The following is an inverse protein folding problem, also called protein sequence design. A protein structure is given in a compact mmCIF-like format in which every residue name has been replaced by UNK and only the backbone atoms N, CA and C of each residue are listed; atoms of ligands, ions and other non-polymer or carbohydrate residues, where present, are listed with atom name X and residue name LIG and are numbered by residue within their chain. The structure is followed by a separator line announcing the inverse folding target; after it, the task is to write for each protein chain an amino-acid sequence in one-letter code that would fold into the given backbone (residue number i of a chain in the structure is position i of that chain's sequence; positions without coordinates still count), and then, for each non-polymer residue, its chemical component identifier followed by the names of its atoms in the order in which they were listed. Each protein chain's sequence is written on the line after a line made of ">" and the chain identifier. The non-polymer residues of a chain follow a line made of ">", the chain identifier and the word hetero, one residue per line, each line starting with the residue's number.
data_IF_141078935902
#
_entry.id   IF_141078935902
#
_cell.length_a   1.000
_cell.length_b   1.000
_cell.length_c   1.000
_cell.angle_alpha   90.00
_cell.angle_beta   90.00
_cell.angle_gamma   90.00
#
_symmetry.space_group_name_H-M   'P 1'
#
loop_
_entity.id
_entity.type
_entity.pdbx_description
1 polymer ?
#
# COMPACT_ATOMS: atom_id res chain seq x y z
N UNK A 1 -33.96 31.05 -13.25
CA UNK A 1 -32.74 30.31 -12.62
C UNK A 1 -33.34 29.07 -11.78
N UNK A 2 -33.06 27.93 -12.65
CA UNK A 2 -33.76 27.14 -11.94
C UNK A 2 -32.47 26.18 -11.00
N UNK A 3 -33.15 26.09 -9.32
CA UNK A 3 -32.61 25.79 -8.39
C UNK A 3 -32.14 24.40 -8.51
N UNK A 4 -31.50 23.42 -8.86
CA UNK A 4 -31.44 22.24 -9.23
C UNK A 4 -30.23 21.80 -7.64
N UNK A 5 -30.98 21.20 -6.94
CA UNK A 5 -30.75 20.38 -5.78
C UNK A 5 -28.99 19.61 -5.60
N UNK A 6 -28.63 19.71 -5.04
CA UNK A 6 -27.39 18.36 -5.04
C UNK A 6 -27.43 17.31 -5.03
N UNK A 7 -26.91 16.40 -6.00
CA UNK A 7 -27.27 14.87 -6.30
C UNK A 7 -26.67 13.90 -5.06
N UNK A 8 -27.41 14.18 -3.80
CA UNK A 8 -26.73 13.45 -2.65
C UNK A 8 -28.01 13.16 -1.99
N UNK A 9 -28.45 11.87 -2.50
CA UNK A 9 -29.04 10.86 -1.83
C UNK A 9 -29.09 10.06 -0.82
N UNK A 10 -29.42 10.37 0.41
CA UNK A 10 -28.77 9.65 1.84
C UNK A 10 -28.91 8.24 1.56
N UNK A 11 -28.19 7.14 2.11
CA UNK A 11 -28.07 5.96 2.00
C UNK A 11 -29.24 5.04 2.21
N UNK A 12 -29.65 5.23 3.34
CA UNK A 12 -31.09 4.83 3.63
C UNK A 12 -32.17 5.08 2.52
N UNK A 13 -32.21 5.93 1.98
CA UNK A 13 -33.28 6.31 0.85
C UNK A 13 -32.95 5.59 -0.46
N UNK A 14 -31.97 5.34 -0.78
CA UNK A 14 -30.85 4.41 -1.66
C UNK A 14 -31.87 2.96 -1.22
N UNK A 15 -31.20 2.55 -0.55
CA UNK A 15 -31.71 0.79 0.13
C UNK A 15 -33.46 1.05 0.14
N UNK A 16 -34.03 1.71 1.02
CA UNK A 16 -35.54 1.48 0.99
C UNK A 16 -35.78 1.93 -0.90
N UNK A 17 -35.38 2.50 -1.38
CA UNK A 17 -35.82 2.01 -3.11
C UNK A 17 -35.38 0.91 -3.23
N UNK A 18 -34.25 0.50 -3.48
CA UNK A 18 -34.04 -0.78 -3.75
C UNK A 18 -34.65 -1.91 -3.16
N UNK A 19 -35.35 -2.21 -1.74
CA UNK A 19 -36.40 -2.77 -1.69
C UNK A 19 -37.43 -2.77 -2.18
N UNK A 20 -38.18 -1.55 -2.93
CA UNK A 20 -39.30 -0.89 -3.31
C UNK A 20 -39.16 -1.52 -4.73
N UNK A 21 -37.98 -1.34 -5.39
CA UNK A 21 -37.76 -1.46 -6.99
C UNK A 21 -37.34 -2.93 -7.30
N UNK A 22 -37.98 -3.97 -6.10
CA UNK A 22 -37.59 -5.54 -6.35
C UNK A 22 -38.39 -6.11 -7.22
N UNK A 23 -39.49 -5.16 -7.76
CA UNK A 23 -40.63 -5.87 -8.94
C UNK A 23 -40.40 -4.98 -10.18
N UNK A 24 -40.65 -5.58 -10.96
CA UNK A 24 -40.71 -5.41 -12.15
C UNK A 24 -39.24 -4.93 -13.01
N UNK A 25 -38.74 -5.94 -13.80
CA UNK A 25 -37.77 -5.60 -15.18
C UNK A 25 -36.29 -5.88 -14.51
N UNK A 26 -35.59 -6.74 -14.81
CA UNK A 26 -33.86 -6.71 -14.26
C UNK A 26 -33.24 -6.14 -15.90
N UNK A 27 -33.99 -5.76 -16.82
CA UNK A 27 -33.23 -5.28 -18.34
C UNK A 27 -33.11 -3.97 -18.27
N UNK A 28 -33.85 -3.28 -17.53
CA UNK A 28 -33.06 -1.20 -17.52
C UNK A 28 -32.31 -1.29 -16.28
N UNK A 29 -30.97 -2.29 -16.25
CA UNK A 29 -29.70 -2.01 -15.33
C UNK A 29 -28.53 -1.23 -15.49
N UNK A 30 -28.86 -0.25 -14.72
CA UNK A 30 -27.44 0.43 -13.70
C UNK A 30 -26.57 1.15 -14.69
N UNK A 31 -26.77 2.02 -15.39
CA UNK A 31 -25.66 3.30 -15.60
C UNK A 31 -25.17 3.89 -14.24
N UNK A 32 -25.54 4.16 -13.20
CA UNK A 32 -25.38 4.67 -11.93
C UNK A 32 -26.28 4.38 -10.63
N UNK A 33 -25.72 3.48 -10.46
CA UNK A 33 -25.79 3.07 -8.56
C UNK A 33 -24.24 2.90 -8.11
N UNK A 34 -24.12 3.51 -7.13
CA UNK A 34 -23.22 3.75 -6.05
C UNK A 34 -23.38 2.46 -5.68
N UNK A 35 -21.92 1.28 -5.74
CA UNK A 35 -21.96 0.08 -5.46
C UNK A 35 -21.78 0.09 -3.78
N UNK A 36 -23.14 -0.01 -3.09
CA UNK A 36 -23.17 0.01 -1.69
C UNK A 36 -22.89 -0.42 -0.81
N UNK A 37 -22.14 -2.00 -1.54
CA UNK A 37 -21.45 -2.68 -0.92
C UNK A 37 -20.01 -2.87 -0.77
N UNK A 38 -19.37 -1.80 -1.94
CA UNK A 38 -18.34 -1.67 -2.25
C UNK A 38 -17.91 0.07 -0.99
N UNK A 39 -18.96 0.66 -1.18
CA UNK A 39 -18.58 1.55 -0.14
C UNK A 39 -19.01 0.93 1.22
N UNK A 40 -19.93 0.40 1.78
CA UNK A 40 -19.49 -0.53 3.28
C UNK A 40 -18.22 -1.09 3.43
N UNK A 41 -17.62 -1.68 2.48
CA UNK A 41 -16.54 -2.64 2.25
C UNK A 41 -15.42 -1.37 2.42
N UNK A 42 -15.39 -0.55 1.94
CA UNK A 42 -14.35 0.63 2.15
C UNK A 42 -14.51 1.34 3.21
N UNK A 43 -16.01 1.21 3.91
CA UNK A 43 -15.89 2.03 5.27
C UNK A 43 -15.41 1.33 6.18
N UNK A 44 -15.93 -0.22 6.31
CA UNK A 44 -15.11 -1.14 6.63
C UNK A 44 -13.68 -1.43 6.76
N UNK A 45 -13.03 -1.56 5.48
CA UNK A 45 -11.39 -0.69 5.69
C UNK A 45 -11.04 -0.01 6.31
N UNK A 46 -11.86 1.15 6.27
CA UNK A 46 -11.14 2.52 6.79
C UNK A 46 -11.22 2.12 8.49
N UNK A 47 -12.42 1.95 9.08
CA UNK A 47 -12.79 1.30 10.23
C UNK A 47 -11.41 0.62 10.79
N UNK A 48 -11.32 -0.28 10.18
CA UNK A 48 -10.15 -1.54 10.26
C UNK A 48 -9.19 -1.14 10.83
N UNK A 49 -8.50 -0.16 9.38
CA UNK A 49 -7.19 1.39 9.52
C UNK A 49 -6.93 1.74 10.67
N UNK A 50 -8.14 2.46 11.10
CA UNK A 50 -8.85 3.66 12.40
C UNK A 50 -8.42 2.75 13.39
N UNK A 51 -9.09 1.90 13.83
CA UNK A 51 -9.04 0.67 14.64
C UNK A 51 -7.57 0.08 15.06
N UNK A 52 -6.84 0.09 14.03
CA UNK A 52 -4.92 -0.28 14.19
C UNK A 52 -4.46 0.60 14.60
N UNK A 53 -4.32 1.69 13.68
CA UNK A 53 -3.88 3.27 13.85
C UNK A 53 -3.75 3.61 15.51
N UNK A 54 -5.16 3.46 16.29
CA UNK A 54 -5.22 3.81 17.43
C UNK A 54 -4.72 2.99 18.19
N UNK A 55 -4.57 1.66 18.31
CA UNK A 55 -3.95 0.22 19.12
C UNK A 55 -2.20 0.73 18.60
N UNK A 56 -1.78 0.99 17.73
CA UNK A 56 -0.60 1.31 16.94
C UNK A 56 0.07 2.89 18.04
N UNK A 57 -1.06 4.11 17.92
CA UNK A 57 -0.92 5.01 18.30
C UNK A 57 -1.14 4.61 20.43
N UNK A 58 -1.78 3.81 20.58
CA UNK A 58 -2.01 3.41 22.27
C UNK A 58 -0.51 2.50 22.70
N UNK A 59 -0.10 1.89 22.09
CA UNK A 59 0.83 1.17 21.85
C UNK A 59 2.74 1.95 22.45
N UNK A 60 2.46 2.86 21.68
CA UNK A 60 3.70 3.88 21.30
C UNK A 60 3.91 4.81 22.51
N UNK A 61 2.66 5.36 22.76
CA UNK A 61 2.61 6.15 23.88
C UNK A 61 2.30 5.36 25.43
N UNK A 62 2.59 3.89 25.09
CA UNK A 62 2.85 2.96 26.32
C UNK A 62 4.24 2.81 26.48
N UNK A 63 5.16 3.16 25.01
CA UNK A 63 6.38 2.98 25.54
C UNK A 63 6.84 4.00 25.72
N UNK A 64 6.48 4.95 25.30
CA UNK A 64 6.79 6.39 26.09
C UNK A 64 6.72 7.06 27.39
N UNK A 65 5.31 6.48 27.71
CA UNK A 65 4.84 5.80 29.49
C UNK A 65 6.13 5.26 30.27
N UNK A 66 6.35 4.01 29.49
CA UNK A 66 7.14 3.34 29.92
C UNK A 66 8.97 4.20 30.05
N UNK A 67 9.18 5.10 29.00
CA UNK A 67 10.65 5.69 29.28
C UNK A 67 10.32 6.34 29.84
N UNK A 68 9.29 7.64 30.41
CA UNK A 68 9.13 8.35 31.17
C UNK A 68 8.92 8.12 32.77
N UNK A 69 8.74 6.86 32.76
CA UNK A 69 9.00 6.37 34.02
C UNK A 69 10.19 6.11 34.35
N UNK A 70 11.62 6.37 33.76
CA UNK A 70 12.89 5.88 34.08
C UNK A 70 13.62 7.06 34.07
N UNK A 71 13.09 8.54 34.27
CA UNK A 71 13.58 10.08 34.16
C UNK A 71 13.27 10.32 35.31
N UNK A 72 13.60 10.77 36.54
CA UNK A 72 13.51 11.40 37.39
C UNK A 72 15.03 12.11 37.72
N UNK A 73 15.00 13.44 37.38
CA UNK A 73 15.68 14.52 37.51
C UNK A 73 16.86 14.10 36.35
N UNK A 74 16.46 14.75 35.53
CA UNK A 74 17.68 15.93 35.00
C UNK A 74 16.38 17.23 34.29
N UNK A 75 17.45 18.12 34.17
CA UNK A 75 16.80 19.77 33.56
C UNK A 75 17.10 19.50 32.00
N UNK A 76 16.84 19.52 30.82
CA UNK A 76 17.78 19.45 29.63
C UNK A 76 18.70 20.82 29.44
N UNK A 77 20.00 20.50 29.52
CA UNK A 77 21.17 20.87 29.03
C UNK A 77 21.08 20.89 27.94
N UNK A 78 21.01 22.27 26.84
CA UNK A 78 21.30 21.89 25.52
C UNK A 78 22.88 21.43 25.13
N UNK A 79 23.07 20.50 25.03
CA UNK A 79 24.35 19.68 23.82
C UNK A 79 24.16 18.90 22.93
N UNK A 80 24.40 19.13 21.92
CA UNK A 80 24.41 18.38 20.73
C UNK A 80 24.99 16.37 21.27
N UNK A 81 24.07 16.11 20.42
CA UNK A 81 24.60 14.88 19.98
C UNK A 81 23.46 13.92 18.56
N UNK A 82 23.85 15.11 17.78
CA UNK A 82 22.71 15.25 16.30
C UNK A 82 23.48 13.79 15.52
N UNK A 83 22.10 13.30 15.07
CA UNK A 83 22.65 12.14 14.19
C UNK A 83 23.65 12.63 13.09
N UNK A 84 25.15 12.19 12.99
CA UNK A 84 25.72 12.62 11.81
C UNK A 84 25.72 14.07 11.25
N UNK A 85 26.24 14.81 12.36
CA UNK A 85 26.52 16.35 12.27
C UNK A 85 25.21 17.16 12.05
N UNK A 86 23.77 16.68 12.05
CA UNK A 86 22.80 17.53 12.07
C UNK A 86 22.41 18.14 13.81
N UNK A 87 21.82 19.22 13.45
CA UNK A 87 21.42 19.64 15.13
C UNK A 87 20.05 19.19 15.49
N UNK A 88 19.48 18.05 14.58
CA UNK A 88 18.22 17.80 15.53
C UNK A 88 18.54 15.87 14.87
N UNK A 89 17.24 15.19 15.98
CA UNK A 89 17.32 13.72 15.43
C UNK A 89 16.57 13.43 14.52
N UNK A 90 16.54 12.05 14.18
CA UNK A 90 14.93 11.45 13.37
C UNK A 90 13.58 11.62 14.23
N UNK A 91 14.16 11.17 15.13
CA UNK A 91 13.09 11.02 16.37
C UNK A 91 12.60 12.06 16.62
N UNK A 92 13.06 13.30 17.26
CA UNK A 92 12.62 14.65 17.39
C UNK A 92 11.75 14.80 16.21
N UNK A 93 12.16 14.93 14.87
CA UNK A 93 11.83 15.62 13.46
C UNK A 93 10.42 14.85 13.39
N UNK A 94 10.46 13.36 13.44
CA UNK A 94 9.18 12.55 13.29
C UNK A 94 8.10 13.10 14.22
N UNK A 95 8.69 13.33 15.45
CA UNK A 95 7.82 13.73 16.59
C UNK A 95 6.73 14.86 16.17
N UNK A 96 7.81 15.95 16.10
CA UNK A 96 7.02 17.14 15.72
C UNK A 96 6.16 17.09 14.42
N UNK A 97 6.76 16.20 13.73
CA UNK A 97 5.94 16.46 12.56
C UNK A 97 4.11 15.51 12.65
N UNK A 98 4.06 14.25 13.16
CA UNK A 98 3.25 13.51 13.54
C UNK A 98 2.36 14.15 15.00
N UNK A 99 2.56 14.94 15.60
CA UNK A 99 1.74 15.49 17.25
C UNK A 99 1.64 16.28 16.50
N UNK A 100 1.66 17.47 15.09
CA UNK A 100 1.80 18.68 14.93
C UNK A 100 1.90 19.78 15.83
N UNK A 101 3.39 19.45 16.30
CA UNK A 101 4.03 19.83 17.49
C UNK A 101 4.53 21.60 17.44
N UNK A 102 3.29 22.61 17.32
CA UNK A 102 3.99 24.20 17.20
C UNK A 102 4.41 24.92 17.94
N UNK A 103 4.69 24.06 19.42
CA UNK A 103 5.68 24.53 20.34
C UNK A 103 6.80 23.84 20.41
N UNK A 104 7.24 23.27 20.06
CA UNK A 104 8.78 22.49 19.52
C UNK A 104 9.01 23.14 18.36
N UNK A 105 8.15 23.80 16.99
CA UNK A 105 8.74 24.38 15.75
C UNK A 105 8.55 25.54 16.43
N UNK A 106 8.55 26.47 17.39
CA UNK A 106 8.01 27.79 17.96
C UNK A 106 9.87 27.60 18.92
N UNK A 107 10.18 26.84 19.77
CA UNK A 107 10.90 26.72 20.33
C UNK A 107 12.97 26.57 19.69
N UNK A 108 12.55 25.84 18.15
CA UNK A 108 13.45 25.62 17.00
C UNK A 108 13.70 27.46 16.13
N UNK A 109 12.98 28.34 16.66
CA UNK A 109 13.22 29.66 16.03
C UNK A 109 12.24 29.59 14.80
N UNK A 110 11.57 28.51 14.77
CA UNK A 110 10.77 28.57 13.74
C UNK A 110 11.14 27.60 12.50
N UNK A 111 10.51 28.17 11.25
CA UNK A 111 10.92 27.06 10.31
C UNK A 111 12.58 27.63 9.63
N UNK A 112 12.73 28.66 10.12
CA UNK A 112 14.45 29.28 10.20
C UNK A 112 15.38 28.43 10.68
N UNK A 113 15.23 28.48 11.65
CA UNK A 113 15.99 27.42 12.50
C UNK A 113 16.11 25.88 12.65
N UNK A 114 14.70 25.76 12.08
CA UNK A 114 14.83 23.94 11.76
C UNK A 114 15.04 24.02 10.26
N UNK A 115 15.60 24.60 9.55
CA UNK A 115 16.31 24.83 8.45
C UNK A 115 17.80 24.94 8.72
N UNK A 116 17.80 25.49 8.91
CA UNK A 116 19.42 25.56 10.17
C UNK A 116 19.71 24.48 10.85
N UNK A 117 18.93 24.14 11.72
CA UNK A 117 19.35 22.70 11.75
C UNK A 117 19.83 21.24 11.26
N UNK A 118 18.70 21.40 9.98
CA UNK A 118 18.90 20.56 8.29
C UNK A 118 19.97 21.30 7.81
N UNK A 119 20.41 21.82 8.01
CA UNK A 119 21.56 22.35 7.32
C UNK A 119 21.05 22.94 5.96
N UNK A 120 19.89 23.38 5.79
CA UNK A 120 19.50 24.15 4.82
C UNK A 120 18.88 25.15 4.41
N UNK A 121 18.95 25.85 3.22
CA UNK A 121 18.87 26.79 2.95
C UNK A 121 16.93 26.88 2.48
N UNK A 122 16.32 27.77 2.76
CA UNK A 122 14.78 27.85 2.62
C UNK A 122 14.49 27.92 1.09
N UNK A 123 15.27 28.99 0.26
CA UNK A 123 15.43 29.62 -1.24
C UNK A 123 16.23 28.37 -1.98
N UNK A 124 17.33 28.06 -1.25
CA UNK A 124 17.92 27.01 -2.46
C UNK A 124 17.81 25.87 -1.72
N UNK A 125 17.53 25.48 -0.87
CA UNK A 125 17.28 23.78 -0.61
C UNK A 125 18.73 23.51 0.10
N UNK A 126 19.07 22.00 -0.12
CA UNK A 126 20.14 21.17 0.18
C UNK A 126 21.15 21.28 -1.02
N UNK A 127 22.41 21.41 -0.56
CA UNK A 127 23.78 21.32 -1.97
C UNK A 127 23.26 20.48 -3.43
N UNK A 128 22.80 19.63 -3.33
CA UNK A 128 22.84 18.75 -4.22
C UNK A 128 24.02 17.81 -4.32
N UNK A 129 24.85 17.51 -3.51
CA UNK A 129 26.38 16.42 -3.48
C UNK A 129 25.52 15.60 -3.37
N UNK A 130 26.19 13.84 -4.10
CA UNK A 130 25.34 12.65 -3.97
C UNK A 130 25.96 12.67 -2.23
N UNK A 131 27.09 13.17 -1.21
CA UNK A 131 27.89 12.97 -0.17
C UNK A 131 26.96 13.67 0.77
N UNK A 132 26.29 14.44 0.50
CA UNK A 132 24.99 15.13 1.36
C UNK A 132 23.89 14.08 1.13
N UNK A 133 23.93 14.04 -0.11
CA UNK A 133 22.44 13.22 0.12
C UNK A 133 22.43 12.04 1.06
N UNK A 134 23.56 11.00 0.55
CA UNK A 134 23.53 10.19 1.15
C UNK A 134 23.96 10.16 2.85
N UNK A 135 24.77 11.29 3.17
CA UNK A 135 24.85 11.64 4.72
C UNK A 135 23.15 11.91 5.30
N UNK A 136 22.54 12.51 4.44
CA UNK A 136 21.35 12.14 5.11
C UNK A 136 20.43 11.37 4.97
N UNK A 137 20.11 10.58 3.88
CA UNK A 137 20.07 9.09 3.97
C UNK A 137 20.65 8.06 4.98
N UNK A 138 21.40 8.10 5.92
CA UNK A 138 22.24 7.43 6.75
C UNK A 138 21.50 8.18 7.70
N UNK A 139 21.50 9.33 8.47
CA UNK A 139 20.91 9.71 9.41
C UNK A 139 19.26 9.93 9.62
N UNK A 140 18.94 9.96 8.51
CA UNK A 140 17.13 10.12 8.23
C UNK A 140 16.29 9.19 7.71
N UNK A 141 16.87 8.56 7.20
CA UNK A 141 16.60 6.95 6.25
C UNK A 141 15.96 7.75 4.99
N UNK A 142 16.21 6.60 4.22
CA UNK A 142 15.68 6.99 2.44
C UNK A 142 14.07 6.77 2.33
N UNK A 143 13.33 7.32 1.32
CA UNK A 143 12.12 7.54 1.00
C UNK A 143 11.34 6.28 0.58
N UNK A 144 11.57 5.42 1.21
CA UNK A 144 11.36 3.84 0.55
C UNK A 144 10.14 3.16 1.73
N UNK A 145 9.42 2.31 1.16
CA UNK A 145 8.89 1.71 2.17
C UNK A 145 9.16 0.17 2.35
N UNK A 146 9.43 -0.84 3.09
CA UNK A 146 9.86 -2.10 3.16
C UNK A 146 8.99 -3.09 2.18
N UNK A 147 9.54 -3.35 1.11
CA UNK A 147 8.94 -3.68 -0.04
C UNK A 147 8.64 -5.51 0.75
N UNK A 148 7.58 -5.88 0.12
CA UNK A 148 7.47 -7.50 -0.16
C UNK A 148 8.60 -7.87 -1.14
N UNK A 149 9.54 -8.67 -0.66
CA UNK A 149 10.68 -9.06 -1.47
C UNK A 149 10.28 -10.29 -2.30
N UNK A 150 10.00 -10.11 -3.78
CA UNK A 150 9.68 -11.46 -4.94
C UNK A 150 9.86 -12.67 -4.41
N UNK A 151 8.27 -13.36 -4.60
CA UNK A 151 8.53 -14.92 -4.54
C UNK A 151 9.68 -15.60 -5.44
N UNK A 152 10.44 -16.23 -4.95
CA UNK A 152 10.88 -17.11 -5.34
C UNK A 152 10.58 -18.24 -6.77
N UNK A 153 11.01 -18.43 -8.00
CA UNK A 153 10.67 -19.21 -8.76
C UNK A 153 9.96 -20.89 -8.17
N UNK A 154 11.06 -21.11 -7.28
CA UNK A 154 10.73 -22.15 -6.34
C UNK A 154 8.96 -22.24 -5.77
N UNK A 155 8.71 -20.89 -4.95
CA UNK A 155 7.96 -21.31 -4.69
C UNK A 155 6.49 -21.12 -5.87
N UNK A 156 6.64 -20.33 -6.67
CA UNK A 156 5.92 -20.67 -8.06
C UNK A 156 5.57 -22.28 -8.20
N UNK A 157 6.73 -23.04 -7.96
CA UNK A 157 6.48 -24.66 -8.48
C UNK A 157 6.03 -24.86 -7.26
N UNK A 158 5.86 -24.79 -6.09
CA UNK A 158 5.15 -25.34 -4.73
C UNK A 158 3.80 -24.78 -4.92
N UNK A 159 3.72 -23.68 -5.44
CA UNK A 159 1.88 -23.19 -5.60
C UNK A 159 1.47 -23.91 -6.65
N UNK A 160 1.89 -23.91 -7.89
CA UNK A 160 1.27 -24.83 -8.64
C UNK A 160 0.88 -26.28 -8.29
N UNK A 161 2.10 -26.93 -7.77
CA UNK A 161 1.47 -28.09 -7.10
C UNK A 161 0.72 -28.61 -6.29
N UNK A 162 0.30 -27.25 -5.73
CA UNK A 162 -1.29 -27.16 -4.71
C UNK A 162 -2.43 -27.01 -5.52
N UNK A 163 -2.45 -27.04 -6.95
CA UNK A 163 -4.13 -26.73 -7.85
C UNK A 163 -4.30 -28.14 -7.57
N UNK A 164 -5.96 -28.07 -7.17
CA UNK A 164 -6.36 -29.46 -6.51
C UNK A 164 -6.47 -30.43 -8.16
N UNK A 165 -6.38 -29.54 -9.20
CA UNK A 165 -6.49 -30.18 -10.73
C UNK A 165 -5.15 -31.08 -10.96
N UNK A 166 -3.73 -30.50 -10.66
CA UNK A 166 -2.70 -30.90 -10.74
C UNK A 166 -2.80 -32.11 -9.75
N UNK A 167 -3.72 -31.92 -8.12
CA UNK A 167 -3.19 -32.94 -7.04
C UNK A 167 -3.88 -34.08 -8.08
N UNK A 168 -5.31 -34.01 -8.69
CA UNK A 168 -6.05 -34.93 -8.69
C UNK A 168 -5.47 -35.77 -10.30
N UNK A 169 -4.49 -35.22 -10.99
CA UNK A 169 -3.53 -36.35 -12.04
C UNK A 169 -2.19 -36.97 -11.69
N UNK A 170 -1.86 -36.02 -10.22
CA UNK A 170 -0.52 -36.89 -9.74
C UNK A 170 -1.44 -38.09 -9.13
N UNK A 171 -2.26 -37.92 -8.01
CA UNK A 171 -2.91 -39.11 -7.50
C UNK A 171 -3.42 -40.25 -8.58
N UNK A 172 -3.92 -39.62 -9.88
CA UNK A 172 -3.66 -40.70 -11.18
C UNK A 172 -2.82 -41.05 -11.52
N UNK A 173 -1.66 -40.76 -11.67
CA UNK A 173 -0.59 -40.83 -12.02
C UNK A 173 0.39 -42.02 -11.06
N UNK A 174 0.38 -42.00 -9.93
CA UNK A 174 0.74 -42.39 -9.04
C UNK A 174 -0.01 -44.11 -8.58
N UNK A 175 -1.39 -44.02 -9.09
CA UNK A 175 -2.40 -44.95 -8.85
C UNK A 175 -2.29 -45.91 -10.14
N UNK A 176 -1.87 -44.84 -11.11
CA UNK A 176 -1.45 -46.18 -12.81
C UNK A 176 -0.47 -46.72 -12.76
N UNK A 177 0.67 -45.80 -11.76
CA UNK A 177 1.95 -46.48 -11.96
C UNK A 177 2.27 -47.99 -11.20
N UNK A 178 1.08 -47.55 -9.42
CA UNK A 178 1.23 -48.77 -8.85
C UNK A 178 0.33 -49.98 -9.27
N UNK A 179 -0.73 -49.69 -9.68
CA UNK A 179 -1.56 -50.95 -10.81
C UNK A 179 -0.69 -51.44 -11.75
N UNK A 180 -0.17 -50.56 -12.53
CA UNK A 180 1.00 -51.19 -13.54
C UNK A 180 2.02 -51.65 -13.07
N UNK A 181 2.68 -51.48 -12.25
CA UNK A 181 3.83 -52.40 -11.36
C UNK A 181 3.44 -53.68 -10.89
N UNK A 182 1.48 -53.74 -10.03
CA UNK A 182 1.26 -54.83 -9.77
C UNK A 182 0.94 -56.19 -11.12
N UNK A 183 0.64 -55.40 -12.09
CA UNK A 183 -0.25 -56.30 -12.73
C UNK A 183 1.18 -57.29 -14.02
N UNK A 184 1.84 -56.33 -14.03
CA UNK A 184 2.75 -55.88 -15.48
C UNK A 184 3.94 -56.32 -14.89
N UNK A 185 4.05 -55.68 -13.58
CA UNK A 185 5.47 -56.30 -13.23
C UNK A 185 6.60 -54.84 -13.58
N UNK A 186 7.59 -54.87 -12.60
CA UNK A 186 8.52 -53.86 -12.71
C UNK A 186 8.77 -53.23 -14.11
N UNK A 187 9.43 -54.70 -14.84
CA UNK A 187 10.05 -54.12 -16.31
C UNK A 187 9.33 -53.60 -17.17
N UNK A 188 7.77 -53.83 -17.47
CA UNK A 188 7.16 -53.04 -18.42
C UNK A 188 6.13 -52.34 -18.08
N UNK A 189 5.00 -52.51 -16.39
CA UNK A 189 4.23 -51.63 -16.19
C UNK A 189 4.74 -49.97 -15.87
N UNK A 190 5.64 -50.02 -15.57
CA UNK A 190 6.04 -48.57 -15.11
C UNK A 190 6.18 -47.32 -15.88
N UNK A 191 6.10 -47.77 -17.81
CA UNK A 191 6.00 -46.88 -18.70
C UNK A 191 4.41 -46.04 -18.60
N UNK A 192 3.34 -46.55 -18.37
CA UNK A 192 2.21 -45.99 -18.39
C UNK A 192 2.15 -44.64 -17.01
N UNK A 193 2.41 -45.08 -16.30
CA UNK A 193 2.26 -44.56 -14.95
C UNK A 193 2.98 -43.04 -14.92
N UNK A 194 4.78 -43.49 -15.89
CA UNK A 194 5.43 -42.41 -15.86
C UNK A 194 5.77 -41.55 -16.70
N UNK A 195 4.71 -42.21 -18.14
CA UNK A 195 4.01 -41.04 -18.94
C UNK A 195 3.11 -39.92 -18.51
N UNK A 196 2.38 -40.71 -17.72
CA UNK A 196 1.37 -39.39 -17.28
C UNK A 196 1.48 -38.89 -16.60
N UNK A 197 3.15 -38.84 -14.75
CA UNK A 197 3.48 -38.00 -14.24
C UNK A 197 4.91 -37.33 -15.05
N UNK A 198 5.19 -37.67 -16.05
CA UNK A 198 6.10 -36.81 -17.12
C UNK A 198 5.26 -35.41 -18.21
N UNK A 199 4.07 -35.93 -18.22
CA UNK A 199 3.01 -34.74 -18.72
C UNK A 199 2.52 -34.05 -17.61
N UNK A 200 2.20 -34.42 -16.48
CA UNK A 200 2.19 -33.18 -15.36
C UNK A 200 2.74 -32.71 -14.82
N UNK A 201 4.35 -33.50 -14.86
CA UNK A 201 5.56 -32.33 -14.52
C UNK A 201 5.77 -31.33 -15.79
N UNK A 202 5.30 -31.46 -16.55
CA UNK A 202 5.67 -30.91 -17.96
C UNK A 202 5.02 -29.78 -18.22
N UNK A 203 3.62 -30.03 -17.52
CA UNK A 203 2.54 -28.70 -17.32
C UNK A 203 2.50 -28.02 -16.03
N UNK A 204 3.96 -28.46 -15.20
CA UNK A 204 3.62 -27.61 -13.89
C UNK A 204 4.84 -26.90 -14.17
N UNK A 205 5.66 -27.18 -14.63
CA UNK A 205 7.03 -26.44 -15.38
C UNK A 205 6.30 -25.33 -16.30
N UNK A 206 5.48 -25.84 -17.23
CA UNK A 206 5.18 -24.19 -18.14
C UNK A 206 4.09 -23.92 -17.55
N UNK A 207 3.38 -24.12 -16.62
CA UNK A 207 2.56 -22.92 -15.48
C UNK A 207 3.22 -22.45 -14.93
N UNK A 208 4.22 -22.96 -13.83
CA UNK A 208 4.83 -22.33 -13.56
C UNK A 208 6.31 -21.14 -13.57
N UNK A 209 6.63 -21.23 -15.36
CA UNK A 209 7.25 -20.60 -16.33
C UNK A 209 6.74 -19.21 -16.34
N UNK A 210 5.17 -19.67 -16.60
CA UNK A 210 4.53 -18.49 -17.23
C UNK A 210 3.78 -17.49 -16.38
N UNK A 211 3.27 -18.28 -14.85
CA UNK A 211 3.03 -17.45 -13.47
C UNK A 211 4.17 -16.65 -12.82
N UNK A 212 5.88 -17.03 -13.15
CA UNK A 212 6.98 -16.20 -12.77
C UNK A 212 7.12 -14.82 -13.59
N UNK A 213 6.98 -15.14 -15.22
CA UNK A 213 7.11 -14.52 -15.82
C UNK A 213 6.00 -13.20 -16.10
N UNK A 214 4.61 -13.60 -15.89
CA UNK A 214 3.42 -12.60 -15.53
C UNK A 214 3.99 -11.97 -14.06
N UNK A 215 4.42 -12.53 -13.17
CA UNK A 215 4.50 -11.87 -11.67
C UNK A 215 5.63 -10.63 -11.53
N UNK A 216 6.90 -11.27 -12.85
CA UNK A 216 8.06 -10.22 -12.74
C UNK A 216 7.63 -9.20 -13.89
N UNK A 217 6.53 -9.29 -14.86
CA UNK A 217 5.92 -8.09 -15.62
C UNK A 217 4.85 -7.38 -14.52
N UNK A 218 4.09 -7.94 -13.99
CA UNK A 218 3.94 -7.07 -12.94
C UNK A 218 4.59 -6.19 -12.14
N UNK A 219 5.59 -6.60 -11.33
CA UNK A 219 6.91 -6.35 -10.56
C UNK A 219 7.42 -4.97 -11.68
N UNK A 220 7.81 -5.08 -12.93
CA UNK A 220 8.47 -4.12 -13.91
C UNK A 220 7.62 -3.25 -13.62
N UNK A 221 6.22 -3.09 -13.92
CA UNK A 221 5.32 -2.37 -14.41
C UNK A 221 4.78 -1.73 -13.39
N UNK A 222 4.92 -2.38 -11.75
CA UNK A 222 4.17 -1.67 -10.43
C UNK A 222 5.87 -0.61 -10.36
N UNK A 223 7.07 -1.02 -10.66
CA UNK A 223 8.25 -0.13 -10.53
C UNK A 223 8.13 0.79 -11.53
N UNK A 224 7.98 0.68 -12.04
CA UNK A 224 8.03 2.37 -13.30
C UNK A 224 6.61 3.39 -13.19
N UNK A 225 5.42 2.76 -12.72
CA UNK A 225 4.30 3.16 -12.56
C UNK A 225 4.88 4.08 -11.00
N UNK A 226 5.48 3.74 -10.27
CA UNK A 226 5.26 3.99 -8.62
C UNK A 226 6.85 4.93 -8.57
N UNK A 227 7.76 5.20 -9.66
CA UNK A 227 8.78 6.02 -10.31
C UNK A 227 8.32 7.53 -10.62
N UNK A 228 7.30 8.03 -9.54
CA UNK A 228 6.73 9.78 -9.56
C UNK A 228 7.85 10.49 -10.22
N UNK A 229 8.23 11.04 -11.07
CA UNK A 229 9.13 12.11 -10.85
C UNK A 229 8.65 13.60 -10.52
N UNK A 230 9.19 13.90 -9.14
CA UNK A 230 8.65 15.36 -8.52
C UNK A 230 9.73 16.39 -8.66
N UNK A 231 9.40 17.59 -8.53
CA UNK A 231 9.61 18.81 -8.47
C UNK A 231 10.74 19.17 -7.28
N UNK A 232 11.84 19.47 -7.09
CA UNK A 232 12.60 20.09 -5.56
C UNK A 232 13.72 20.80 -6.30
N UNK A 233 13.87 21.58 -5.07
CA UNK A 233 14.68 22.76 -5.20
C UNK A 233 16.37 22.07 -4.70
N UNK A 234 17.26 21.96 -4.92
CA UNK A 234 18.81 21.92 -4.67
C UNK A 234 19.53 22.48 -5.60
N UNK A 235 20.56 23.34 -4.48
CA UNK A 235 21.67 24.20 -4.93
C UNK A 235 20.99 25.38 -5.83
N UNK A 236 19.57 25.98 -5.54
CA UNK A 236 18.77 27.12 -5.86
C UNK A 236 18.82 26.56 -7.26
N UNK A 237 18.38 25.59 -7.70
CA UNK A 237 18.04 24.87 -9.31
C UNK A 237 17.00 24.04 -9.07
N UNK A 238 15.80 24.28 -9.43
CA UNK A 238 14.95 23.27 -9.69
C UNK A 238 15.28 22.50 -10.85
N UNK A 239 14.68 20.70 -10.12
CA UNK A 239 15.61 19.64 -10.51
C UNK A 239 14.41 18.68 -10.57
N UNK A 240 14.57 17.98 -11.33
CA UNK A 240 13.18 16.50 -11.35
C UNK A 240 13.76 15.05 -10.74
N UNK A 241 13.13 14.85 -9.61
CA UNK A 241 14.06 13.53 -8.94
C UNK A 241 13.25 12.58 -8.97
N UNK A 242 13.71 11.10 -9.01
CA UNK A 242 12.47 9.98 -8.47
C UNK A 242 11.74 10.71 -6.61
N UNK A 243 10.77 10.24 -6.70
CA UNK A 243 9.98 10.03 -5.35
C UNK A 243 10.80 9.38 -4.38
N UNK A 244 11.74 8.23 -4.97
CA UNK A 244 12.57 7.59 -4.03
C UNK A 244 14.14 8.51 -3.58
N UNK A 245 14.33 9.24 -4.20
CA UNK A 245 15.61 10.22 -3.48
C UNK A 245 15.24 11.62 -3.33
N UNK A 246 14.02 11.70 -2.90
CA UNK A 246 13.84 12.46 -1.89
C UNK A 246 14.58 12.07 -0.39
N UNK A 247 14.89 13.36 0.19
CA UNK A 247 15.46 13.24 1.47
C UNK A 247 15.36 14.44 2.45
N UNK A 248 15.14 14.19 3.65
CA UNK A 248 15.25 14.84 5.30
C UNK A 248 16.08 16.58 4.72
N UNK A 249 15.21 17.76 4.46
CA UNK A 249 16.10 19.32 4.19
C UNK A 249 15.44 19.30 2.83
N UNK A 250 14.53 18.32 1.86
CA UNK A 250 14.64 19.50 0.92
C UNK A 250 13.56 20.13 0.68
N UNK A 251 13.99 21.31 -0.25
CA UNK A 251 12.67 21.90 -0.88
C UNK A 251 11.83 21.55 -1.62
N UNK A 252 10.09 21.24 -1.44
CA UNK A 252 9.82 20.36 -2.67
C UNK A 252 8.59 21.71 -3.13
N UNK A 253 8.72 22.60 -4.54
CA UNK A 253 7.32 23.34 -4.65
C UNK A 253 6.42 22.51 -5.06
N UNK A 254 5.50 22.55 -3.91
CA UNK A 254 3.87 21.95 -4.31
C UNK A 254 2.88 22.57 -5.93
N UNK A 255 2.24 22.54 -6.55
CA UNK A 255 1.25 22.92 -7.26
C UNK A 255 -0.30 22.14 -7.03
N UNK A 256 -0.87 22.84 -7.53
CA UNK A 256 -2.72 22.20 -7.29
C UNK A 256 -2.49 21.00 -8.14
N UNK A 257 -3.29 19.94 -7.34
CA UNK A 257 -3.54 18.57 -7.96
C UNK A 257 -1.76 17.44 -7.67
N UNK A 258 -1.44 18.32 -7.23
CA UNK A 258 0.30 17.67 -6.68
C UNK A 258 -0.16 16.69 -5.54
N UNK A 259 0.60 15.74 -5.69
CA UNK A 259 0.43 14.48 -4.07
C UNK A 259 1.91 15.12 -3.21
N UNK A 260 1.34 15.00 -1.95
CA UNK A 260 2.46 15.44 -1.03
C UNK A 260 3.38 14.38 -0.93
N UNK A 261 4.52 13.94 -0.89
CA UNK A 261 5.32 13.36 -1.32
C UNK A 261 5.67 12.23 -0.01
N UNK A 262 6.44 13.58 0.67
CA UNK A 262 6.40 13.02 2.60
C UNK A 262 5.68 13.98 3.36
N UNK A 263 6.50 13.49 4.48
CA UNK A 263 5.92 14.63 5.72
C UNK A 263 6.80 15.88 5.60
N UNK A 264 6.00 16.95 5.92
CA UNK A 264 6.98 18.42 5.86
C UNK A 264 6.43 19.69 6.57
N UNK A 265 6.62 20.59 6.44
CA UNK A 265 6.40 22.11 7.05
C UNK A 265 6.47 22.75 5.71
N UNK A 266 5.33 23.36 5.63
CA UNK A 266 5.17 24.71 5.02
C UNK A 266 5.52 26.20 5.14
N UNK A 267 6.93 26.23 4.25
CA UNK A 267 8.01 27.38 4.17
C UNK A 267 6.82 28.70 3.52
N UNK A 268 6.20 28.46 2.48
CA UNK A 268 5.38 29.76 2.20
C UNK A 268 4.55 29.19 1.08
N UNK A 269 3.27 29.87 0.83
CA UNK A 269 1.85 29.76 -0.17
C UNK A 269 1.25 30.87 -0.04
N UNK A 270 0.28 30.24 -0.93
CA UNK A 270 -0.65 31.33 -1.24
C UNK A 270 -2.03 31.08 -1.74
N UNK A 271 -3.23 30.84 -1.07
CA UNK A 271 -4.28 30.22 -0.84
C UNK A 271 -4.13 28.84 -0.52
N UNK A 272 -2.98 27.88 -0.08
CA UNK A 272 -2.62 26.51 -0.38
C UNK A 272 -3.43 25.92 0.38
N UNK A 273 -4.26 25.56 0.27
CA UNK A 273 -5.23 23.74 0.55
C UNK A 273 -5.20 22.51 0.44
N UNK A 274 -4.87 21.73 1.60
CA UNK A 274 -4.64 20.39 1.24
C UNK A 274 -6.31 19.50 2.03
N UNK A 275 -6.71 18.66 0.75
CA UNK A 275 -7.16 17.91 0.76
C UNK A 275 -6.43 16.72 1.83
N UNK A 276 -7.05 16.29 3.08
CA UNK A 276 -6.71 15.61 3.78
C UNK A 276 -7.86 14.06 3.70
N UNK A 277 -8.81 14.23 2.69
CA UNK A 277 -9.74 12.61 2.51
C UNK A 277 -8.72 11.35 2.33
N UNK A 278 -7.29 11.18 2.04
CA UNK A 278 -6.88 10.14 1.99
C UNK A 278 -6.40 9.76 2.64
N UNK A 279 -6.32 10.26 3.92
CA UNK A 279 -5.07 9.95 5.15
C UNK A 279 -6.00 9.63 6.24
N UNK A 280 -7.31 10.42 6.13
CA UNK A 280 -8.95 10.54 7.53
C UNK A 280 -9.59 9.97 6.92
N UNK A 281 -10.20 9.66 5.96
CA UNK A 281 -10.82 9.32 5.14
C UNK A 281 -12.30 10.20 4.98
N UNK A 282 -11.93 11.22 5.59
CA UNK A 282 -13.06 12.60 5.72
C UNK A 282 -12.63 13.72 4.98
N UNK A 283 -13.78 14.01 4.09
CA UNK A 283 -13.47 14.90 2.69
C UNK A 283 -13.02 16.39 3.33
N UNK A 284 -12.13 16.62 4.01
CA UNK A 284 -12.09 17.83 4.39
C UNK A 284 -10.64 18.52 4.30
N UNK A 285 -10.78 19.94 3.07
CA UNK A 285 -10.12 20.56 2.74
C UNK A 285 -9.13 21.17 4.11
N UNK A 286 -8.20 21.56 4.50
CA UNK A 286 -7.60 22.41 5.15
C UNK A 286 -6.85 23.24 4.54
N UNK A 287 -7.08 24.32 4.83
CA UNK A 287 -6.00 25.66 4.67
C UNK A 287 -5.03 25.51 5.78
N UNK A 288 -3.45 25.49 4.86
CA UNK A 288 -2.60 25.21 5.38
C UNK A 288 -1.74 26.91 5.31
N UNK A 289 -1.67 27.46 6.61
CA UNK A 289 -0.64 28.71 7.10
C UNK A 289 0.29 28.51 7.59
N UNK A 290 0.73 29.25 7.85
CA UNK A 290 1.90 29.51 9.18
C UNK A 290 1.59 29.58 10.36
N UNK A 291 -0.23 29.44 10.83
CA UNK A 291 -0.12 28.77 11.72
C UNK A 291 -0.72 27.28 11.91
N UNK A 292 -1.05 26.73 10.71
CA UNK A 292 -0.62 25.12 10.40
C UNK A 292 -0.44 24.70 9.45
N UNK A 293 1.55 24.73 9.52
CA UNK A 293 1.98 24.73 8.27
C UNK A 293 2.47 23.21 8.08
N UNK A 294 2.18 22.07 9.03
CA UNK A 294 1.83 20.88 8.97
C UNK A 294 1.74 19.67 7.59
N UNK A 295 2.45 19.00 6.68
CA UNK A 295 1.51 18.38 5.66
C UNK A 295 1.78 16.89 6.09
N UNK A 296 1.01 16.33 5.60
CA UNK A 296 1.14 14.80 5.67
C UNK A 296 1.34 14.05 4.41
N UNK A 297 2.15 13.30 4.11
CA UNK A 297 2.53 12.35 2.89
C UNK A 297 1.33 11.76 2.64
N UNK A 298 1.05 11.87 0.77
CA UNK A 298 -0.18 11.06 0.36
C UNK A 298 -1.39 12.14 0.42
N UNK A 299 -1.49 13.18 1.30
CA UNK A 299 -2.40 14.09 0.78
C UNK A 299 -1.95 14.70 -0.33
N UNK A 300 -3.57 15.53 -0.81
CA UNK A 300 -3.27 16.03 -2.17
C UNK A 300 -3.56 17.66 -2.01
N UNK A 301 -2.72 18.37 -2.85
CA UNK A 301 -3.12 19.83 -2.95
C UNK A 301 -4.24 19.98 -3.93
N UNK A 302 -5.60 20.79 -3.22
CA UNK A 302 -7.03 21.08 -3.31
C UNK A 302 -6.50 22.39 -3.95
N UNK A 303 -6.07 23.64 -3.46
CA UNK A 303 -5.98 24.90 -3.82
C UNK A 303 -4.40 25.61 -3.80
N UNK A 304 -4.10 26.23 -4.60
CA UNK A 304 -3.00 27.53 -4.18
C UNK A 304 -1.69 26.87 -4.86
N UNK A 305 -0.73 27.37 -4.21
CA UNK A 305 0.94 26.73 -4.71
C UNK A 305 1.53 27.18 -2.91
N UNK A 306 2.57 26.50 -3.02
CA UNK A 306 3.35 26.18 -1.48
C UNK A 306 4.21 25.75 -1.53
N UNK A 307 5.31 25.86 -0.66
CA UNK A 307 6.99 25.13 -0.73
C UNK A 307 6.66 24.74 0.44
N UNK A 308 7.29 23.62 0.38
CA UNK A 308 7.39 22.49 1.81
C UNK A 308 8.76 22.33 1.83
N UNK A 309 9.14 22.11 3.24
CA UNK A 309 10.67 21.44 3.35
C UNK A 309 9.83 20.15 4.21
N UNK A 310 10.77 19.04 3.83
CA UNK A 310 10.54 17.80 4.19
C UNK A 310 11.29 17.71 5.35
N UNK A 311 10.59 17.04 6.05
CA UNK A 311 10.69 16.94 7.74
C UNK A 311 11.01 15.03 7.60
N UNK A 312 10.20 14.18 7.43
CA UNK A 312 10.32 12.52 7.27
C UNK A 312 10.33 12.26 6.08
N UNK A 313 10.50 10.94 6.28
CA UNK A 313 10.22 10.51 4.78
C UNK A 313 10.22 8.76 5.11
N UNK A 314 9.96 8.25 4.02
CA UNK A 314 9.81 6.62 4.25
C UNK A 314 8.66 6.05 5.46
N UNK A 315 8.99 5.19 6.68
CA UNK A 315 8.48 4.48 6.99
C UNK A 315 8.33 5.30 8.00
N UNK A 316 8.99 6.61 8.45
CA UNK A 316 8.97 7.95 9.28
C UNK A 316 7.60 8.48 8.93
N UNK A 317 6.88 8.67 8.17
CA UNK A 317 6.30 9.26 7.40
C UNK A 317 4.92 8.79 8.08
N UNK A 318 3.54 9.39 8.35
CA UNK A 318 2.33 8.76 9.03
C UNK A 318 1.87 7.82 8.00
N UNK A 319 1.83 8.15 6.14
CA UNK A 319 1.17 7.48 5.14
C UNK A 319 2.16 5.75 5.23
N UNK A 320 3.66 6.28 5.41
CA UNK A 320 4.51 5.04 5.61
C UNK A 320 4.21 4.14 6.32
N UNK A 321 3.71 4.41 7.72
CA UNK A 321 3.44 3.70 8.45
C UNK A 321 2.26 2.99 8.39
N UNK A 322 1.17 3.35 7.54
CA UNK A 322 0.30 2.75 7.61
C UNK A 322 0.12 1.90 6.21
N UNK A 323 0.86 2.24 5.57
CA UNK A 323 1.22 1.82 4.14
C UNK A 323 1.80 -0.15 4.49
N UNK A 324 3.46 0.08 5.52
CA UNK A 324 3.94 -0.96 5.99
C UNK A 324 2.59 -2.01 6.86
N UNK A 325 2.34 -0.98 7.58
CA UNK A 325 0.87 -2.33 8.54
C UNK A 325 -0.39 -3.09 7.50
N UNK A 326 -0.87 -2.27 6.23
CA UNK A 326 -1.06 -3.06 5.50
C UNK A 326 -0.71 -3.88 4.16
N UNK A 327 0.74 -3.62 4.42
CA UNK A 327 1.68 -4.13 3.76
C UNK A 327 1.68 -6.06 4.45
N UNK A 328 1.62 -5.71 5.81
CA UNK A 328 1.57 -7.15 6.45
C UNK A 328 0.16 -7.93 6.10
N UNK A 329 -0.90 -7.45 5.90
CA UNK A 329 -1.93 -7.85 5.98
C UNK A 329 -2.66 -8.22 4.78
N UNK A 330 -2.12 -8.60 3.88
CA UNK A 330 -2.33 -8.44 2.21
C UNK A 330 -2.34 -9.70 1.73
N UNK A 331 -3.24 -10.69 2.41
CA UNK A 331 -4.14 -12.26 2.07
C UNK A 331 -4.99 -11.83 0.95
N UNK A 332 -5.91 -10.76 1.44
CA UNK A 332 -7.36 -10.90 0.63
C UNK A 332 -7.40 -10.98 -1.05
N UNK A 333 -7.87 -11.54 -1.01
CA UNK A 333 -7.87 -11.86 -2.52
C UNK A 333 -9.00 -10.93 -3.51
N UNK A 334 -8.18 -10.36 -4.45
CA UNK A 334 -9.12 -9.40 -5.38
C UNK A 334 -10.97 -9.22 -5.04
N UNK A 335 -11.58 -8.36 -5.50
CA UNK A 335 -13.19 -8.59 -5.74
C UNK A 335 -13.30 -9.29 -6.70
N UNK A 336 -12.81 -9.24 -7.80
CA UNK A 336 -12.70 -10.40 -9.15
C UNK A 336 -12.66 -11.66 -8.96
N UNK A 337 -11.39 -12.21 -8.26
CA UNK A 337 -11.33 -13.35 -7.95
C UNK A 337 -12.12 -13.92 -6.97
N UNK A 338 -12.71 -13.22 -6.17
CA UNK A 338 -13.97 -13.66 -5.20
C UNK A 338 -14.90 -14.48 -6.21
N UNK A 339 -15.45 -13.36 -7.40
CA UNK A 339 -16.18 -13.61 -8.25
C UNK A 339 -16.20 -14.51 -9.20
N UNK A 340 -15.14 -14.53 -9.25
CA UNK A 340 -14.70 -15.94 -10.42
C UNK A 340 -14.01 -17.54 -9.55
N UNK A 341 -13.77 -17.03 -8.37
CA UNK A 341 -14.04 -18.34 -7.64
C UNK A 341 -15.71 -19.00 -7.65
N UNK A 342 -16.59 -17.95 -7.47
CA UNK A 342 -17.74 -18.40 -7.25
C UNK A 342 -18.65 -19.22 -8.66
N UNK A 343 -17.90 -18.29 -9.53
CA UNK A 343 -18.65 -19.07 -11.13
C UNK A 343 -17.68 -20.63 -11.40
N UNK A 344 -16.67 -20.43 -10.79
CA UNK A 344 -15.59 -21.72 -10.99
C UNK A 344 -16.16 -22.88 -10.36
N UNK A 345 -16.14 -22.68 -8.95
CA UNK A 345 -17.04 -23.62 -8.05
C UNK A 345 -18.52 -24.10 -8.81
N UNK A 346 -19.79 -23.41 -9.39
CA UNK A 346 -20.74 -23.62 -9.82
C UNK A 346 -20.20 -24.41 -11.15
N UNK A 347 -19.59 -24.23 -12.06
CA UNK A 347 -19.30 -25.20 -13.32
C UNK A 347 -18.33 -26.75 -12.32
N UNK A 348 -17.60 -26.30 -11.59
CA UNK A 348 -17.39 -27.75 -11.23
C UNK A 348 -18.16 -28.26 -10.37
N UNK A 349 -19.59 -28.27 -9.56
CA UNK A 349 -20.46 -28.62 -9.27
C UNK A 349 -21.01 -29.65 -10.55
N UNK A 350 -21.54 -28.69 -11.30
CA UNK A 350 -22.27 -29.04 -12.37
C UNK A 350 -21.29 -30.15 -13.52
N UNK A 351 -20.28 -30.29 -13.52
CA UNK A 351 -19.11 -31.38 -14.26
C UNK A 351 -19.22 -32.37 -13.13
N UNK A 352 -18.88 -32.16 -12.12
CA UNK A 352 -19.29 -33.69 -10.91
C UNK A 352 -20.19 -34.26 -10.69
N UNK A 353 -21.27 -33.90 -10.98
CA UNK A 353 -22.69 -34.13 -11.29
C UNK A 353 -22.84 -35.01 -12.44
N UNK A 354 -22.56 -34.40 -13.80
CA UNK A 354 -22.35 -35.13 -15.11
C UNK A 354 -21.52 -36.38 -15.13
N UNK A 355 -20.39 -36.09 -14.33
CA UNK A 355 -19.48 -37.48 -14.53
C UNK A 355 -19.67 -38.59 -12.87
N UNK A 356 -20.42 -38.47 -12.03
CA UNK A 356 -20.93 -39.14 -11.07
C UNK A 356 -22.20 -40.15 -11.89
N UNK A 357 -23.30 -39.13 -12.57
CA UNK A 357 -23.92 -39.67 -13.57
C UNK A 357 -23.66 -40.55 -14.32
N UNK A 358 -22.44 -40.28 -15.38
CA UNK A 358 -21.91 -41.43 -16.40
C UNK A 358 -21.11 -42.57 -15.39
N UNK A 359 -20.13 -42.02 -14.60
CA UNK A 359 -20.38 -43.24 -13.71
C UNK A 359 -21.04 -43.93 -13.24
N UNK A 360 -22.23 -44.11 -12.86
CA UNK A 360 -23.45 -44.64 -12.33
C UNK A 360 -24.13 -45.66 -13.44
N UNK A 361 -23.80 -45.09 -14.71
CA UNK A 361 -24.67 -45.74 -16.17
C UNK A 361 -23.61 -46.50 -16.68
N UNK A 362 -22.13 -46.07 -16.25
CA UNK A 362 -21.51 -47.44 -16.88
C UNK A 362 -21.34 -48.64 -15.87
N UNK A 363 -21.23 -48.65 -14.23
CA UNK A 363 -21.66 -49.39 -13.60
C UNK A 363 -22.81 -50.41 -13.47
N UNK A 364 -24.19 -49.41 -13.80
CA UNK A 364 -25.08 -50.70 -14.32
C UNK A 364 -25.17 -51.22 -15.30
N UNK A 365 -24.32 -51.10 -16.30
CA UNK A 365 -24.33 -51.60 -17.33
C UNK A 365 -23.45 -52.99 -17.55
#
# INVERSE_FOLDING_TARGET
>A
PFDIPGKGAPVERLKKWRQAALVLNASRRFRYTLDLKKEAQKEEVIRKIRAQAHVIRAAFRFKEAARVGTTTNDAPEAHADGALGFGIKEDQLTALTRDHNYSALQQYEGISGLANMLKTDIDKGISGEESDIDARKNAFGANTYPRKKGRSFLAFVWDACKDLTLIILMVAAAVSLALGIYTEGIKEGWYDGASIGFAVLLVIFVTATSDYKQSLQFQNLNEEKQNIQLEVVRGGRRIKVSIFDLVVGDVVPLKIGDQVPADGVLISGHSFSIDESSMTGESKIVNKDQKSPFMMSGCKVADGYGTMLVTAVGINTEWGLLMASISEDSGEETPLQVRLNGVATFIGIIGLSVAVAVLVVLLAR
#
